data_IF_952005406398
#
_entry.id   IF_952005406398
#
_cell.length_a   1.000
_cell.length_b   1.000
_cell.length_c   1.000
_cell.angle_alpha   90.00
_cell.angle_beta   90.00
_cell.angle_gamma   90.00
#
_symmetry.space_group_name_H-M   'P 1'
#
loop_
_entity.id
_entity.type
_entity.pdbx_description
1 polymer ?
#
# COMPACT_ATOMS: atom_id res chain seq x y z
N UNK A 1 1.68 23.26 -23.95
CA UNK A 1 2.25 22.61 -23.28
C UNK A 1 1.50 21.27 -22.87
N UNK A 2 2.33 19.99 -23.74
CA UNK A 2 1.37 18.93 -23.29
C UNK A 2 2.02 18.47 -21.29
N UNK A 3 0.73 18.70 -20.99
CA UNK A 3 0.91 18.12 -19.36
C UNK A 3 0.99 16.54 -19.55
N UNK A 4 2.67 15.91 -19.13
CA UNK A 4 3.14 14.63 -19.39
C UNK A 4 2.35 14.03 -18.07
N UNK A 5 1.24 13.22 -18.30
CA UNK A 5 0.74 12.67 -17.26
C UNK A 5 1.36 11.74 -16.68
N UNK A 6 2.05 12.07 -15.51
CA UNK A 6 2.94 11.62 -13.97
C UNK A 6 2.70 9.72 -14.36
N UNK A 7 3.22 8.86 -14.94
CA UNK A 7 2.98 7.57 -15.41
C UNK A 7 2.89 6.90 -14.10
N UNK A 8 3.58 6.91 -12.83
CA UNK A 8 3.25 6.52 -11.71
C UNK A 8 2.75 7.17 -10.31
N UNK A 9 1.88 6.61 -10.37
CA UNK A 9 1.22 7.18 -8.80
C UNK A 9 1.53 6.35 -7.56
N UNK A 10 1.77 6.83 -6.13
CA UNK A 10 2.21 5.73 -5.17
C UNK A 10 1.20 6.44 -4.01
N UNK A 11 0.75 5.80 -3.68
CA UNK A 11 -0.49 5.44 -2.58
C UNK A 11 0.06 4.98 -1.17
N UNK A 12 -0.25 5.07 -0.08
CA UNK A 12 -0.20 4.10 1.07
C UNK A 12 -1.98 3.72 1.08
N UNK A 13 -2.03 2.09 1.25
CA UNK A 13 -2.76 0.99 1.61
C UNK A 13 -2.92 0.64 2.81
N UNK A 14 -2.99 1.21 4.12
CA UNK A 14 -2.86 0.41 5.53
C UNK A 14 -4.14 0.15 6.13
N UNK A 15 -4.33 -0.69 7.26
CA UNK A 15 -5.38 -0.45 8.15
C UNK A 15 -5.76 0.90 8.56
N UNK A 16 -6.77 1.33 9.05
CA UNK A 16 -7.44 2.64 9.77
C UNK A 16 -7.69 2.50 10.88
N UNK A 17 -6.86 2.95 12.04
CA UNK A 17 -6.44 3.29 12.92
C UNK A 17 -7.60 4.28 13.71
N UNK A 18 -7.98 5.28 12.89
CA UNK A 18 -9.06 6.17 12.97
C UNK A 18 -9.97 6.12 12.05
N UNK A 19 -11.58 5.90 12.15
CA UNK A 19 -12.19 6.09 10.98
C UNK A 19 -12.52 7.07 10.50
N UNK A 20 -12.40 8.08 11.23
CA UNK A 20 -12.37 9.51 10.74
C UNK A 20 -11.22 10.21 10.31
N UNK A 21 -10.28 9.76 10.21
CA UNK A 21 -8.94 10.41 9.66
C UNK A 21 -8.41 9.82 8.45
N UNK A 22 -7.85 9.64 7.02
CA UNK A 22 -7.12 9.26 6.18
C UNK A 22 -5.86 9.68 5.74
N UNK A 23 -5.75 11.10 6.78
CA UNK A 23 -4.34 11.44 7.02
C UNK A 23 -3.39 10.78 7.24
N UNK A 24 -2.19 10.86 6.33
CA UNK A 24 -0.37 9.79 6.38
C UNK A 24 -0.31 10.17 7.98
N UNK A 25 -0.13 9.57 8.72
CA UNK A 25 1.32 9.70 9.52
C UNK A 25 2.17 10.43 9.39
N UNK A 26 2.86 10.99 10.55
CA UNK A 26 4.20 11.55 10.25
C UNK A 26 5.31 10.86 9.58
N UNK A 27 5.16 9.27 10.06
CA UNK A 27 6.42 8.32 9.45
C UNK A 27 5.91 8.14 7.98
N UNK A 28 4.22 7.13 7.43
CA UNK A 28 4.04 7.46 6.64
C UNK A 28 4.31 8.49 5.54
N UNK A 29 4.39 9.83 6.08
CA UNK A 29 4.37 11.42 5.10
C UNK A 29 5.84 11.49 4.76
N UNK A 30 7.03 11.14 5.84
CA UNK A 30 8.29 11.00 5.61
C UNK A 30 8.31 9.67 4.68
N UNK A 31 8.23 9.12 4.99
CA UNK A 31 8.76 7.75 3.86
C UNK A 31 7.96 7.88 2.58
N UNK A 32 7.14 8.49 2.25
CA UNK A 32 6.29 8.97 0.94
C UNK A 32 7.53 9.93 0.64
N UNK A 33 7.67 10.97 0.77
CA UNK A 33 8.76 11.76 0.75
C UNK A 33 10.00 11.45 -0.11
N UNK A 34 10.34 10.45 0.54
CA UNK A 34 11.96 9.74 0.14
C UNK A 34 11.37 8.86 -1.21
N UNK A 35 10.18 9.07 -1.47
CA UNK A 35 10.16 8.59 -2.92
C UNK A 35 9.53 9.03 -3.95
N UNK A 36 10.13 10.59 -3.49
CA UNK A 36 9.81 11.43 -4.68
C UNK A 36 10.81 11.25 -5.93
N UNK A 37 9.86 11.89 -7.04
CA UNK A 37 10.60 11.65 -8.22
C UNK A 37 10.08 12.13 -9.43
N UNK A 38 10.79 12.60 -10.62
CA UNK A 38 9.75 13.44 -11.87
C UNK A 38 9.39 12.06 -12.63
N UNK A 39 7.83 12.49 -12.96
CA UNK A 39 7.26 11.93 -13.12
C UNK A 39 6.53 11.03 -12.05
N UNK A 40 6.36 11.18 -11.11
CA UNK A 40 5.51 10.54 -10.13
C UNK A 40 4.48 11.47 -9.28
N UNK A 41 3.45 10.89 -8.95
CA UNK A 41 2.43 11.48 -8.10
C UNK A 41 1.91 10.72 -6.60
N UNK A 42 2.31 11.62 -5.64
CA UNK A 42 2.68 10.97 -4.47
C UNK A 42 0.68 11.59 -3.96
N UNK A 43 0.37 10.57 -3.41
CA UNK A 43 -1.44 10.90 -2.61
C UNK A 43 -0.78 10.75 -1.35
N UNK A 44 -1.35 11.91 -0.82
CA UNK A 44 -1.42 12.45 0.58
C UNK A 44 -2.35 12.09 1.55
N UNK A 45 -3.35 10.56 1.26
CA UNK A 45 -4.16 10.06 2.06
C UNK A 45 -4.01 8.80 1.97
N UNK A 46 -4.42 7.50 2.75
CA UNK A 46 -4.44 6.36 3.26
C UNK A 46 -5.34 5.99 3.08
N UNK A 47 -5.72 5.25 2.53
CA UNK A 47 -7.50 4.51 2.45
C UNK A 47 -8.14 4.94 3.39
N UNK A 48 -9.72 5.10 3.07
CA UNK A 48 -9.85 4.62 1.57
C UNK A 48 -10.27 6.16 1.06
N UNK A 49 -8.88 7.28 1.06
CA UNK A 49 -8.61 8.12 0.35
C UNK A 49 -9.61 9.10 0.30
N UNK A 50 -10.67 9.51 1.52
CA UNK A 50 -11.24 10.61 1.82
C UNK A 50 -10.01 11.86 1.68
N UNK A 51 -10.45 12.78 0.82
CA UNK A 51 -9.43 13.90 1.14
C UNK A 51 -10.16 14.70 2.17
N UNK A 52 -11.04 15.07 2.28
CA UNK A 52 -11.87 16.14 3.21
C UNK A 52 -11.85 15.03 4.74
N UNK A 53 -10.97 14.30 5.47
CA UNK A 53 -10.84 13.66 6.46
C UNK A 53 -10.35 14.18 7.40
N UNK A 54 -10.73 13.94 8.81
CA UNK A 54 -10.15 14.82 9.65
C UNK A 54 -8.70 14.37 9.61
N UNK A 55 -7.79 15.61 9.98
CA UNK A 55 -6.16 15.38 10.56
C UNK A 55 -5.82 14.42 11.02
N UNK A 56 -4.64 14.22 10.83
CA UNK A 56 -4.15 12.67 11.41
C UNK A 56 -3.83 12.70 13.30
N UNK A 57 -4.69 11.84 13.75
CA UNK A 57 -4.17 11.91 14.96
C UNK A 57 -3.41 10.69 15.86
N UNK A 58 -2.72 10.17 16.77
CA UNK A 58 -1.98 9.89 17.14
C UNK A 58 -3.14 8.78 18.10
N UNK A 59 -3.40 7.72 17.63
CA UNK A 59 -4.59 6.62 18.21
C UNK A 59 -3.59 5.57 19.40
N UNK A 60 -4.07 5.55 20.31
CA UNK A 60 -3.50 4.43 21.61
C UNK A 60 -3.21 2.96 21.07
N UNK A 61 -2.37 2.30 20.82
CA UNK A 61 -1.69 1.34 20.37
C UNK A 61 -3.03 0.13 20.15
N UNK A 62 -3.46 -0.28 20.97
CA UNK A 62 -4.68 -1.22 21.58
C UNK A 62 -6.18 -0.83 20.49
N UNK A 63 -6.30 0.77 20.76
CA UNK A 63 -7.36 0.85 19.78
C UNK A 63 -7.08 1.22 18.04
N UNK A 64 -6.27 1.50 17.74
CA UNK A 64 -5.25 1.06 16.57
C UNK A 64 -5.34 -0.35 16.11
N UNK A 65 -4.99 -1.22 16.87
CA UNK A 65 -5.09 -2.58 16.63
C UNK A 65 -6.26 -3.56 16.55
N UNK A 66 -7.09 -2.87 17.90
CA UNK A 66 -8.70 -3.39 17.19
C UNK A 66 -9.41 -2.87 16.24
N UNK A 67 -9.43 -1.71 15.55
CA UNK A 67 -9.69 -1.12 14.38
C UNK A 67 -9.53 -1.85 13.27
N UNK A 68 -8.15 -2.15 13.56
CA UNK A 68 -7.57 -3.09 12.41
C UNK A 68 -7.37 -4.23 12.64
N UNK A 69 -7.60 -4.84 13.75
CA UNK A 69 -7.86 -5.97 13.41
C UNK A 69 -10.03 -6.29 13.45
N UNK A 70 -10.80 -5.48 13.28
CA UNK A 70 -12.24 -5.80 12.97
C UNK A 70 -11.77 -5.29 11.27
N UNK A 71 -10.97 -4.48 10.62
CA UNK A 71 -11.11 -4.47 9.67
C UNK A 71 -10.54 -6.01 8.47
N UNK A 72 -9.57 -5.92 9.28
CA UNK A 72 -8.76 -7.90 9.01
C UNK A 72 -9.64 -8.47 8.69
N UNK A 73 -10.98 -8.63 10.05
CA UNK A 73 -11.95 -9.53 9.77
C UNK A 73 -13.16 -9.29 8.79
N UNK A 74 -13.50 -8.09 8.96
CA UNK A 74 -14.47 -7.86 7.88
C UNK A 74 -13.27 -8.37 6.40
N UNK A 75 -12.66 -7.77 6.15
CA UNK A 75 -11.72 -7.92 4.87
C UNK A 75 -11.19 -9.54 4.84
N UNK A 76 -12.14 -10.19 4.82
CA UNK A 76 -11.37 -12.17 5.37
C UNK A 76 -12.58 -12.24 4.60
N UNK A 77 -13.85 -11.91 5.48
CA UNK A 77 -14.95 -12.17 5.16
C UNK A 77 -15.52 -11.38 3.66
N UNK A 78 -15.13 -10.56 3.24
CA UNK A 78 -15.35 -9.77 1.91
C UNK A 78 -16.02 -8.81 2.45
N UNK A 79 -16.29 -8.63 3.41
CA UNK A 79 -17.53 -7.87 3.73
C UNK A 79 -17.38 -6.17 3.80
N UNK A 80 -16.29 -5.36 2.89
CA UNK A 80 -15.89 -4.23 2.21
C UNK A 80 -17.05 -3.47 1.89
N UNK A 81 -16.98 -1.86 2.59
CA UNK A 81 -17.83 -1.37 2.20
C UNK A 81 -17.97 -0.70 0.87
N UNK A 82 -19.17 -0.36 -0.04
CA UNK A 82 -18.96 -0.98 -1.31
C UNK A 82 -18.81 1.17 -1.82
N UNK A 83 -19.27 1.62 -0.42
CA UNK A 83 -18.49 3.21 -1.07
C UNK A 83 -16.62 3.23 -0.97
N UNK A 84 -16.45 2.60 -0.09
CA UNK A 84 -14.76 2.47 -0.03
C UNK A 84 -14.11 1.95 -1.24
N UNK A 85 -14.77 0.79 -1.78
CA UNK A 85 -14.32 0.00 -2.86
C UNK A 85 -14.29 1.32 -4.30
N UNK A 86 -15.63 1.87 -5.01
CA UNK A 86 -15.62 3.00 -5.04
C UNK A 86 -14.60 4.22 -5.41
N UNK A 87 -13.93 4.37 -3.56
CA UNK A 87 -13.14 5.18 -3.63
C UNK A 87 -11.73 4.62 -4.27
N UNK A 88 -11.87 3.73 -3.84
CA UNK A 88 -10.20 2.84 -4.30
C UNK A 88 -10.45 2.43 -5.76
N UNK A 89 -11.01 2.11 -6.80
CA UNK A 89 -11.51 2.58 -7.96
C UNK A 89 -11.53 3.57 -8.35
N UNK A 90 -11.56 4.63 -8.17
CA UNK A 90 -11.70 6.13 -8.22
C UNK A 90 -10.23 6.18 -8.78
N UNK A 91 -9.34 6.16 -7.49
CA UNK A 91 -8.32 6.52 -7.27
C UNK A 91 -7.42 5.65 -8.33
N UNK A 92 -7.72 4.25 -7.99
CA UNK A 92 -6.39 3.90 -9.48
C UNK A 92 -6.85 3.79 -11.05
N UNK A 93 -8.01 4.56 -11.16
CA UNK A 93 -8.57 5.03 -12.68
C UNK A 93 -7.95 6.51 -13.07
N UNK A 94 -7.31 6.85 -11.80
CA UNK A 94 -6.52 8.26 -12.11
C UNK A 94 -4.89 7.84 -12.87
N UNK A 95 -4.65 7.23 -12.67
CA UNK A 95 -3.10 6.99 -13.37
C UNK A 95 -2.87 5.40 -14.47
N UNK A 96 -2.12 5.63 -14.84
CA UNK A 96 -1.94 3.95 -15.77
C UNK A 96 -1.52 3.36 -15.10
N UNK A 97 -0.47 3.60 -13.52
CA UNK A 97 0.42 2.60 -13.01
C UNK A 97 -0.03 3.09 -11.54
N UNK A 98 -0.36 2.30 -10.46
CA UNK A 98 -0.24 2.58 -8.87
C UNK A 98 0.61 1.90 -8.58
N UNK A 99 1.70 1.97 -7.49
CA UNK A 99 2.16 1.52 -6.73
C UNK A 99 1.51 1.72 -5.73
N UNK A 100 0.87 0.82 -4.75
CA UNK A 100 0.43 0.34 -3.51
C UNK A 100 1.52 0.24 -2.14
N UNK A 101 1.34 0.99 -1.32
CA UNK A 101 2.36 0.53 -0.38
C UNK A 101 1.46 0.38 0.88
N UNK A 102 1.54 -1.23 0.85
CA UNK A 102 0.12 -2.20 1.89
C UNK A 102 0.99 -2.35 2.86
N UNK A 103 0.84 -1.66 3.76
CA UNK A 103 1.00 -2.34 5.21
C UNK A 103 0.17 -2.85 6.41
N UNK A 104 0.93 -3.88 7.26
CA UNK A 104 -0.15 -4.66 7.92
C UNK A 104 -1.58 -5.47 7.28
N UNK A 105 -2.61 -5.37 7.97
CA UNK A 105 -3.81 -5.79 7.02
C UNK A 105 -4.22 -5.63 5.64
N UNK A 106 -3.25 -4.34 5.28
CA UNK A 106 -3.33 -3.25 4.41
C UNK A 106 -3.53 -4.86 2.39
N UNK A 107 -2.92 -5.09 2.42
CA UNK A 107 -2.63 -6.24 1.49
C UNK A 107 -4.28 -7.08 1.92
N UNK A 108 -4.59 -7.38 2.88
CA UNK A 108 -5.98 -8.01 3.03
C UNK A 108 -7.02 -7.19 2.65
N UNK A 109 -6.94 -6.32 3.11
CA UNK A 109 -7.66 -5.18 2.16
C UNK A 109 -7.71 -5.18 0.91
N UNK A 110 -6.81 -4.86 0.67
CA UNK A 110 -6.60 -5.01 -1.23
C UNK A 110 -6.77 -6.08 -1.78
N UNK A 111 -7.14 -7.40 -1.19
CA UNK A 111 -7.43 -8.62 -1.61
C UNK A 111 -9.04 -8.76 -2.04
N UNK A 112 -9.55 -7.77 -0.75
CA UNK A 112 -10.81 -8.19 -0.29
C UNK A 112 -11.88 -7.08 -1.44
N UNK A 113 -10.90 -6.34 -1.75
CA UNK A 113 -11.30 -5.29 -2.58
C UNK A 113 -12.28 -6.38 -4.05
N UNK A 114 -11.94 -7.22 -4.61
CA UNK A 114 -11.69 -7.82 -5.62
C UNK A 114 -11.59 -7.42 -6.77
N UNK A 115 -10.30 -6.49 -7.23
CA UNK A 115 -10.73 -5.49 -8.56
C UNK A 115 -10.47 -6.52 -9.93
N UNK A 116 -10.88 -6.13 -10.73
CA UNK A 116 -11.14 -6.62 -11.97
C UNK A 116 -9.58 -6.65 -12.21
N UNK A 117 -9.25 -7.65 -13.32
CA UNK A 117 -7.97 -8.12 -13.89
C UNK A 117 -7.62 -6.53 -14.54
N UNK A 118 -8.11 -6.04 -15.54
CA UNK A 118 -7.36 -5.02 -15.86
C UNK A 118 -6.91 -3.88 -14.96
N UNK A 119 -7.41 -4.02 -13.52
CA UNK A 119 -7.12 -3.06 -12.71
C UNK A 119 -5.87 -3.77 -11.94
N UNK A 120 -5.75 -5.09 -11.49
CA UNK A 120 -5.10 -5.84 -11.05
C UNK A 120 -3.47 -5.93 -11.70
N UNK A 121 -4.03 -5.98 -13.07
CA UNK A 121 -2.57 -5.90 -14.01
C UNK A 121 -1.65 -4.61 -13.99
N UNK A 122 -1.96 -3.87 -13.91
CA UNK A 122 -1.38 -2.37 -13.51
C UNK A 122 -1.32 -1.73 -12.28
N UNK A 123 -0.98 -2.77 -10.90
CA UNK A 123 -0.69 -2.90 -10.03
C UNK A 123 0.06 -2.91 -9.84
N UNK A 124 1.14 -2.47 -8.99
CA UNK A 124 2.45 -2.66 -8.08
C UNK A 124 1.91 -2.72 -6.71
N UNK A 125 2.43 -3.61 -5.86
CA UNK A 125 2.17 -3.72 -4.38
C UNK A 125 3.40 -3.73 -3.74
N UNK A 126 3.57 -2.80 -2.71
CA UNK A 126 4.84 -3.40 -1.80
C UNK A 126 4.14 -3.66 -0.31
N UNK A 127 4.17 -4.66 -0.37
CA UNK A 127 3.88 -5.13 1.18
C UNK A 127 5.04 -5.37 2.22
N UNK A 128 4.53 -4.40 2.89
CA UNK A 128 5.56 -4.39 4.49
C UNK A 128 5.07 -4.92 5.53
N UNK A 129 5.67 -5.67 6.04
CA UNK A 129 5.00 -6.44 7.26
C UNK A 129 3.29 -7.48 6.84
N UNK A 130 2.92 -7.77 5.80
CA UNK A 130 1.94 -7.98 5.44
C UNK A 130 1.00 -8.97 6.87
N UNK A 131 -0.35 -8.91 6.97
CA UNK A 131 -1.31 -9.38 7.63
C UNK A 131 -2.22 -10.11 6.75
N UNK A 132 -2.09 -11.01 6.13
CA UNK A 132 -3.00 -11.95 4.77
C UNK A 132 -2.97 -13.36 4.48
N UNK A 133 -3.97 -14.39 4.71
CA UNK A 133 -4.03 -14.86 4.47
C UNK A 133 -3.74 -15.59 3.09
N UNK A 134 -4.20 -15.23 1.97
CA UNK A 134 -4.52 -15.66 0.78
C UNK A 134 -4.51 -14.13 -0.22
N UNK A 135 -3.19 -14.10 -0.33
CA UNK A 135 -3.03 -12.61 -1.31
C UNK A 135 -3.43 -13.05 -2.88
N UNK A 136 -4.15 -11.37 -2.85
CA UNK A 136 -4.18 -11.92 -4.14
C UNK A 136 -3.31 -11.15 -5.33
N UNK A 137 -3.57 -12.20 -6.91
CA UNK A 137 -2.47 -11.88 -7.81
C UNK A 137 -2.51 -10.55 -8.57
N UNK A 138 -1.15 -9.73 -8.27
CA UNK A 138 -1.04 -8.45 -8.94
C UNK A 138 -0.26 -8.43 -10.23
N UNK A 139 0.21 -7.54 -10.45
CA UNK A 139 0.62 -7.49 -11.81
C UNK A 139 2.33 -6.81 -11.43
N UNK A 140 2.44 -6.71 -10.11
CA UNK A 140 4.12 -6.97 -9.43
C UNK A 140 3.47 -6.87 -7.98
N UNK A 141 3.66 -7.68 -7.64
CA UNK A 141 3.83 -7.55 -6.01
C UNK A 141 5.32 -7.97 -5.20
N UNK A 142 5.76 -7.46 -4.20
CA UNK A 142 6.77 -7.55 -3.73
C UNK A 142 6.66 -7.22 -1.77
N UNK A 143 7.22 -8.80 -1.73
CA UNK A 143 6.90 -8.64 0.17
C UNK A 143 7.93 -8.80 1.17
N UNK A 144 7.85 -7.46 1.79
CA UNK A 144 8.89 -7.19 2.69
C UNK A 144 8.16 -7.93 4.09
N UNK A 145 9.06 -8.63 4.95
CA UNK A 145 8.37 -8.91 6.21
C UNK A 145 9.74 -8.88 7.39
N UNK A 146 10.16 -8.04 7.80
CA UNK A 146 10.43 -8.27 8.56
C UNK A 146 11.56 -9.30 9.67
N UNK A 147 12.10 -9.25 10.13
CA UNK A 147 13.03 -10.66 11.06
C UNK A 147 12.74 -11.09 12.45
N UNK A 148 12.21 -9.87 13.05
CA UNK A 148 11.36 -9.93 14.32
C UNK A 148 9.82 -9.65 14.56
N UNK A 149 9.29 -9.55 12.80
CA UNK A 149 7.90 -9.16 13.38
C UNK A 149 7.05 -10.39 12.93
N UNK A 150 7.01 -11.15 14.65
CA UNK A 150 6.17 -11.94 15.23
C UNK A 150 4.73 -12.52 14.38
N UNK A 151 3.82 -10.83 14.40
CA UNK A 151 2.54 -10.66 13.84
C UNK A 151 2.61 -11.28 12.84
N UNK A 152 3.35 -10.57 11.54
CA UNK A 152 3.28 -10.92 10.14
C UNK A 152 3.89 -12.20 9.88
N UNK A 153 4.70 -12.78 10.89
CA UNK A 153 5.24 -14.50 10.56
C UNK A 153 4.26 -15.06 10.86
N UNK A 154 3.37 -14.55 11.86
CA UNK A 154 2.18 -15.62 12.04
C UNK A 154 1.01 -15.88 11.61
N UNK A 155 1.00 -14.79 10.38
CA UNK A 155 -0.59 -13.91 9.75
C UNK A 155 -0.44 -13.79 8.74
N UNK A 156 0.64 -14.04 8.07
CA UNK A 156 1.04 -13.20 6.66
C UNK A 156 1.16 -15.30 5.98
N UNK A 157 0.68 -15.81 5.02
CA UNK A 157 0.80 -17.20 3.92
C UNK A 157 0.68 -16.54 2.47
N UNK A 158 1.77 -16.72 2.53
CA UNK A 158 2.95 -15.91 1.36
C UNK A 158 4.21 -15.76 1.14
N UNK A 159 4.67 -15.85 -0.19
CA UNK A 159 6.18 -15.95 -0.15
C UNK A 159 6.73 -13.97 -0.24
N UNK A 160 7.49 -14.65 0.78
CA UNK A 160 8.60 -13.46 1.30
C UNK A 160 9.50 -13.15 0.69
N UNK A 161 10.03 -11.88 -0.29
CA UNK A 161 11.05 -11.63 -0.86
C UNK A 161 12.37 -10.68 0.13
N UNK A 162 11.70 -10.25 0.77
CA UNK A 162 12.93 -9.87 2.04
C UNK A 162 12.75 -9.88 3.21
N UNK A 163 13.89 -9.97 4.18
CA UNK A 163 13.16 -10.04 5.49
C UNK A 163 14.45 -8.99 6.14
N UNK A 164 14.48 -7.61 6.52
CA UNK A 164 14.95 -6.77 6.96
C UNK A 164 15.24 -6.92 8.70
N UNK A 165 16.41 -6.10 8.95
CA UNK A 165 16.33 -6.12 10.38
C UNK A 165 15.28 -5.30 11.06
N UNK A 166 14.07 -5.53 11.00
CA UNK A 166 12.62 -4.96 12.19
C UNK A 166 11.41 -5.88 12.66
N UNK A 167 11.41 -4.69 13.70
CA UNK A 167 9.80 -4.98 14.08
C UNK A 167 8.56 -5.13 13.48
N UNK A 168 7.05 -5.19 13.52
CA UNK A 168 6.08 -4.75 12.35
C UNK A 168 5.60 -3.39 12.87
N UNK A 169 5.79 -2.65 13.80
CA UNK A 169 6.19 -1.19 14.45
C UNK A 169 7.34 -0.35 13.51
N UNK A 170 8.15 -1.07 13.33
CA UNK A 170 9.71 -0.63 12.49
C UNK A 170 10.02 -0.28 10.72
N UNK A 171 9.10 -0.51 10.03
CA UNK A 171 9.31 -0.78 8.60
C UNK A 171 9.47 0.41 7.99
N UNK A 172 8.69 1.61 7.98
CA UNK A 172 8.84 3.33 7.42
C UNK A 172 9.91 3.57 8.05
N UNK A 173 10.92 3.37 9.70
CA UNK A 173 12.12 3.86 9.36
C UNK A 173 13.24 3.23 9.05
N UNK A 174 12.83 2.16 8.89
CA UNK A 174 14.34 1.19 8.38
C UNK A 174 14.48 1.57 7.10
N UNK A 175 15.76 1.59 6.96
CA UNK A 175 16.86 1.94 5.95
C UNK A 175 16.88 0.76 4.74
N UNK A 176 16.77 -0.36 5.15
CA UNK A 176 16.59 -2.04 4.42
C UNK A 176 15.40 -1.69 3.60
N UNK A 177 14.11 -1.51 4.54
CA UNK A 177 13.05 -1.16 3.54
C UNK A 177 12.75 -0.22 2.90
N UNK A 178 13.41 1.12 3.20
CA UNK A 178 12.92 2.29 2.22
C UNK A 178 14.51 1.94 0.84
N UNK A 179 15.43 1.19 0.82
CA UNK A 179 16.19 0.72 -0.30
C UNK A 179 15.75 -0.24 -1.18
N UNK A 180 14.64 -0.88 -0.24
CA UNK A 180 13.99 -2.59 -0.99
C UNK A 180 13.23 -1.63 -2.37
N UNK A 181 12.51 -0.77 -1.26
CA UNK A 181 11.11 -0.13 -1.82
C UNK A 181 11.38 0.62 -2.76
N UNK A 182 12.64 1.70 -3.23
CA UNK A 182 13.09 2.84 -3.93
C UNK A 182 14.27 1.38 -5.34
N UNK A 183 14.32 0.21 -5.05
CA UNK A 183 15.04 -0.45 -5.61
C UNK A 183 13.56 -1.27 -6.70
N UNK A 184 12.30 -1.16 -5.93
CA UNK A 184 10.81 -1.77 -6.28
C UNK A 184 10.23 -0.96 -7.41
N UNK A 185 10.87 0.51 -7.28
CA UNK A 185 10.06 1.60 -7.91
C UNK A 185 10.55 2.05 -8.88
N UNK A 186 11.56 1.69 -8.91
CA UNK A 186 13.10 1.65 -10.55
C UNK A 186 12.76 0.90 -11.54
N UNK A 187 12.52 -0.55 -10.82
CA UNK A 187 11.91 -1.76 -11.77
C UNK A 187 10.82 -1.30 -12.39
N UNK A 188 9.76 -0.77 -11.49
CA UNK A 188 8.62 -0.48 -12.53
C UNK A 188 8.80 0.64 -13.59
N UNK A 189 9.55 1.36 -12.57
CA UNK A 189 9.70 2.69 -13.80
C UNK A 189 10.44 2.14 -14.92
N UNK A 190 11.41 1.28 -15.15
CA UNK A 190 12.24 0.14 -16.36
C UNK A 190 11.23 -0.61 -17.06
N UNK A 191 10.34 -1.23 -16.51
CA UNK A 191 9.44 -2.00 -17.00
C UNK A 191 8.35 -1.39 -17.97
N UNK A 192 8.20 0.05 -17.59
CA UNK A 192 7.52 1.01 -18.18
C UNK A 192 7.94 1.58 -19.59
N UNK A 193 9.38 2.00 -19.51
CA UNK A 193 10.05 2.41 -20.52
C UNK A 193 10.07 1.51 -21.67
N UNK A 194 10.37 0.06 -21.21
CA UNK A 194 10.71 -1.17 -22.51
C UNK A 194 9.31 -1.31 -22.77
N UNK A 195 8.24 -1.18 -22.55
CA UNK A 195 6.86 -1.26 -23.19
C UNK A 195 6.48 -0.19 -24.03
N UNK A 196 6.89 0.87 -23.27
CA UNK A 196 6.49 2.28 -24.71
C UNK A 196 7.43 2.36 -25.89
N UNK A 197 9.06 1.74 -25.69
CA UNK A 197 9.93 1.66 -26.63
C UNK A 197 9.43 0.48 -27.22
N UNK A 198 8.57 -0.41 -27.26
CA UNK A 198 8.31 -1.76 -28.05
C UNK A 198 7.17 -1.06 -29.61
N UNK A 199 6.74 -0.21 -28.93
CA UNK A 199 5.34 0.24 -29.61
C UNK A 199 5.77 1.17 -30.67
#
# INVERSE_FOLDING_TARGET
MRSESSPLQIAFLTGQSDPASCALSTEQGAFLRQLQGTGRQLVDCNYPYRRNSAPHRRTPLWRASLSNARQYLAARHARLAEADRKRVHALLDQRPMTLLLAGSCGLQLLTALQLPDALRARLAVFAYGPVCDAPAVFGQLRVVQGRSDWISRALFDGRVDARPACGHMAYLHNAEVLAECQRFVAQIERTRQGVAHAH
#
